data_IF_732041047591
#
_entry.id   IF_732041047591
#
_cell.length_a   1.000
_cell.length_b   1.000
_cell.length_c   1.000
_cell.angle_alpha   90.00
_cell.angle_beta   90.00
_cell.angle_gamma   90.00
#
_symmetry.space_group_name_H-M   'P 1'
#
loop_
_entity.id
_entity.type
_entity.pdbx_description
1 polymer ?
#
# COMPACT_ATOMS: atom_id res chain seq x y z
N UNK A 1 0.09 5.12 11.29
CA UNK A 1 -0.92 6.43 10.44
C UNK A 1 -0.60 7.87 10.94
N UNK A 2 -1.09 8.44 10.01
CA UNK A 2 -0.30 9.77 9.75
C UNK A 2 -1.38 10.66 10.51
N UNK A 3 -1.10 12.07 10.53
CA UNK A 3 -1.47 12.54 11.04
C UNK A 3 -3.12 13.00 10.24
N UNK A 4 -4.12 13.19 10.83
CA UNK A 4 -5.44 13.54 9.84
C UNK A 4 -6.30 12.39 9.27
N UNK A 5 -5.29 11.18 8.58
CA UNK A 5 -5.73 10.66 8.16
C UNK A 5 -6.88 9.46 8.72
N UNK A 6 -7.69 8.88 7.68
CA UNK A 6 -8.60 8.20 8.19
C UNK A 6 -8.61 6.76 7.61
N UNK A 7 -8.01 5.62 8.62
CA UNK A 7 -7.95 4.10 8.49
C UNK A 7 -8.93 3.74 9.16
N UNK A 8 -9.75 2.73 8.37
CA UNK A 8 -10.98 1.54 8.68
C UNK A 8 -10.04 0.45 8.39
N UNK A 9 -9.85 -0.43 9.86
CA UNK A 9 -9.79 -1.69 10.00
C UNK A 9 -10.35 -2.71 9.32
N UNK A 10 -10.99 -3.53 8.36
CA UNK A 10 -11.55 -3.95 8.03
C UNK A 10 -11.22 -5.80 8.73
N UNK A 11 -12.23 -6.58 7.98
CA UNK A 11 -12.07 -7.97 8.36
C UNK A 11 -10.90 -8.78 8.45
N UNK A 12 -10.04 -9.18 9.08
CA UNK A 12 -8.92 -9.72 9.46
C UNK A 12 -9.09 -11.08 10.11
N UNK A 13 -10.67 -12.06 9.50
CA UNK A 13 -10.85 -12.89 10.93
C UNK A 13 -10.02 -14.35 9.68
N UNK A 14 -10.80 -15.36 9.91
CA UNK A 14 -10.50 -16.59 9.28
C UNK A 14 -9.70 -16.71 7.65
N UNK A 15 -10.35 -16.10 7.43
CA UNK A 15 -10.12 -15.63 5.45
C UNK A 15 -8.01 -15.40 5.95
N UNK A 16 -7.71 -16.06 4.81
CA UNK A 16 -6.09 -15.87 4.26
C UNK A 16 -6.09 -14.46 3.84
N UNK A 17 -6.95 -13.77 3.86
CA UNK A 17 -7.36 -12.24 3.30
C UNK A 17 -7.14 -11.45 4.58
N UNK A 18 -6.47 -10.29 4.81
CA UNK A 18 -6.55 -9.12 6.08
C UNK A 18 -6.66 -7.83 4.97
N UNK A 19 -7.96 -7.03 5.47
CA UNK A 19 -8.41 -5.90 4.43
C UNK A 19 -8.33 -4.79 5.31
N UNK A 20 -7.59 -3.42 5.04
CA UNK A 20 -8.22 -2.41 5.58
C UNK A 20 -8.60 -1.42 4.63
N UNK A 21 -9.25 -0.23 4.46
CA UNK A 21 -9.80 0.72 3.76
C UNK A 21 -8.67 2.05 4.55
N UNK A 22 -7.98 2.87 3.71
CA UNK A 22 -7.35 4.43 3.42
C UNK A 22 -8.46 5.17 3.30
N UNK A 23 -9.35 5.91 3.45
CA UNK A 23 -10.69 6.41 2.89
C UNK A 23 -9.57 8.08 2.54
N UNK A 24 -8.65 8.75 3.77
CA UNK A 24 -7.71 9.90 3.28
C UNK A 24 -6.29 9.83 4.16
N UNK A 25 -5.55 11.14 3.70
CA UNK A 25 -4.36 10.72 4.86
C UNK A 25 -3.52 9.94 4.38
N UNK A 26 -2.13 9.33 5.46
CA UNK A 26 -1.22 8.72 5.31
C UNK A 26 -1.56 7.45 6.05
N UNK A 27 -0.86 6.46 4.98
CA UNK A 27 -0.37 4.71 6.41
C UNK A 27 0.56 4.09 5.97
N UNK A 28 1.51 4.19 6.59
CA UNK A 28 2.86 3.21 6.59
C UNK A 28 2.51 1.99 7.12
N UNK A 29 2.84 0.97 6.23
CA UNK A 29 2.87 -0.43 6.58
C UNK A 29 3.74 -1.25 6.20
N UNK A 30 3.57 -1.94 7.17
CA UNK A 30 4.92 -3.33 7.51
C UNK A 30 3.83 -4.70 7.65
N UNK A 31 3.75 -5.38 6.58
CA UNK A 31 3.46 -6.68 6.90
C UNK A 31 4.39 -7.54 7.42
N UNK A 32 3.98 -8.22 8.53
CA UNK A 32 5.02 -8.31 9.75
C UNK A 32 5.89 -9.47 9.43
N UNK A 33 7.11 -9.35 10.61
CA UNK A 33 8.33 -10.01 10.17
C UNK A 33 8.43 -11.47 9.59
N UNK A 34 8.72 -11.98 8.71
CA UNK A 34 8.58 -13.25 8.08
C UNK A 34 9.25 -14.61 9.05
N UNK A 35 8.69 -15.23 8.86
CA UNK A 35 9.38 -15.84 9.90
C UNK A 35 10.75 -16.92 10.06
N UNK A 36 10.72 -17.25 10.75
CA UNK A 36 12.54 -17.66 11.41
C UNK A 36 12.54 -18.89 11.23
N UNK A 37 13.65 -19.25 10.28
CA UNK A 37 14.00 -20.41 10.04
C UNK A 37 13.82 -21.45 10.80
N UNK A 38 12.59 -22.45 11.09
CA UNK A 38 12.62 -23.49 12.24
C UNK A 38 11.24 -23.35 13.25
N UNK A 39 11.03 -22.04 13.12
CA UNK A 39 9.82 -21.89 13.47
C UNK A 39 8.75 -21.74 12.71
N UNK A 40 7.25 -22.35 13.27
CA UNK A 40 5.81 -21.91 12.74
C UNK A 40 5.71 -20.50 12.76
N UNK A 41 5.93 -20.30 11.43
CA UNK A 41 5.80 -18.78 10.81
C UNK A 41 3.94 -18.31 11.01
N UNK A 42 3.22 -17.12 10.94
CA UNK A 42 2.33 -17.29 10.31
C UNK A 42 1.61 -17.59 9.51
N UNK A 43 0.69 -18.29 9.42
CA UNK A 43 0.06 -18.53 8.18
C UNK A 43 0.19 -17.39 6.83
N UNK A 44 0.46 -17.69 5.61
CA UNK A 44 0.37 -16.96 4.65
C UNK A 44 -0.82 -16.33 4.57
N UNK A 45 -0.78 -14.56 4.50
CA UNK A 45 -1.60 -14.37 4.55
C UNK A 45 -1.78 -12.96 3.11
N UNK A 46 -2.73 -12.79 2.58
CA UNK A 46 -2.80 -11.51 1.69
C UNK A 46 -3.26 -9.94 2.13
N UNK A 47 -2.21 -9.43 2.39
CA UNK A 47 -3.18 -7.96 2.78
C UNK A 47 -3.95 -6.79 1.51
N UNK A 48 -4.38 -6.51 2.28
CA UNK A 48 -5.66 -5.38 1.23
C UNK A 48 -5.75 -4.37 1.41
N UNK A 49 -4.96 -3.49 0.99
CA UNK A 49 -5.45 -1.59 1.41
C UNK A 49 -6.53 -1.14 0.26
N UNK A 50 -7.34 -0.48 0.54
CA UNK A 50 -8.04 -0.33 -0.12
C UNK A 50 -8.06 1.46 -0.26
N UNK A 51 -8.30 1.90 -1.56
CA UNK A 51 -8.25 3.49 -1.15
C UNK A 51 -9.55 3.90 -2.27
N UNK A 52 -10.00 4.82 -2.24
CA UNK A 52 -10.98 5.24 -3.56
C UNK A 52 -10.37 5.58 -4.41
N UNK A 53 -8.84 5.27 -5.39
CA UNK A 53 -8.58 5.05 -6.45
C UNK A 53 -7.40 4.18 -7.12
N UNK A 54 -7.43 2.91 -5.74
CA UNK A 54 -6.73 1.56 -5.67
C UNK A 54 -7.28 0.88 -4.92
N UNK A 55 -6.81 -0.01 -5.25
CA UNK A 55 -6.78 -1.75 -3.96
C UNK A 55 -5.12 -1.92 -4.09
N UNK A 56 -4.43 -2.00 -3.10
CA UNK A 56 -3.33 -2.90 -2.80
C UNK A 56 -3.41 -3.82 -2.61
N UNK A 57 -2.51 -5.03 -3.51
CA UNK A 57 -2.67 -6.78 -2.58
C UNK A 57 -1.08 -6.76 -2.68
N UNK A 58 -1.06 -7.46 -1.69
CA UNK A 58 0.34 -8.05 -1.28
C UNK A 58 0.75 -9.21 0.21
N UNK A 59 1.67 -10.11 -0.15
CA UNK A 59 1.76 -10.87 1.08
C UNK A 59 3.09 -10.59 1.84
N UNK A 60 3.90 -9.65 1.27
CA UNK A 60 4.93 -9.46 1.82
C UNK A 60 5.50 -7.57 1.28
N UNK A 61 4.80 -6.84 2.06
CA UNK A 61 6.03 -5.68 1.77
C UNK A 61 6.21 -4.65 2.65
N UNK A 62 6.78 -4.09 2.39
CA UNK A 62 6.86 -2.82 3.32
C UNK A 62 6.41 -1.20 2.33
N UNK A 63 5.39 -0.24 2.72
CA UNK A 63 4.84 0.44 1.93
C UNK A 63 4.24 1.61 2.58
N UNK A 64 4.41 2.75 2.01
CA UNK A 64 4.01 3.87 2.22
C UNK A 64 2.23 4.09 1.25
N UNK A 65 0.68 4.77 1.65
CA UNK A 65 0.10 5.08 1.16
C UNK A 65 -0.54 6.35 1.36
N UNK A 66 -0.55 7.18 0.46
CA UNK A 66 -1.44 8.28 0.68
C UNK A 66 -2.16 8.46 -0.33
N UNK A 67 -3.55 8.88 0.57
CA UNK A 67 -5.02 8.90 -0.18
C UNK A 67 -5.37 10.14 0.04
N UNK A 68 -5.93 11.13 -0.90
CA UNK A 68 -6.39 12.54 -1.14
C UNK A 68 -7.82 12.30 -1.46
N UNK A 69 -9.09 12.26 -1.63
CA UNK A 69 -9.98 11.87 -2.48
C UNK A 69 -9.85 11.02 -3.76
N UNK A 70 -9.67 11.75 -4.46
CA UNK A 70 -9.87 10.88 -5.81
C UNK A 70 -8.28 10.23 -5.83
N UNK A 71 -7.68 10.92 -5.89
CA UNK A 71 -6.07 10.17 -5.68
C UNK A 71 -5.34 9.49 -4.81
N UNK A 72 -4.53 8.53 -5.18
CA UNK A 72 -3.81 7.77 -4.42
C UNK A 72 -2.64 7.31 -4.99
N UNK A 73 -1.18 7.98 -4.02
CA UNK A 73 -0.09 7.61 -4.38
C UNK A 73 0.86 6.70 -3.20
N UNK A 74 1.44 5.55 -3.67
CA UNK A 74 2.27 4.28 -3.48
C UNK A 74 3.35 4.59 -3.72
N UNK A 75 4.07 4.26 -2.51
CA UNK A 75 5.61 4.35 -2.58
C UNK A 75 6.41 2.42 -1.75
N UNK A 76 6.26 1.67 -2.99
CA UNK A 76 6.75 0.58 -2.28
C UNK A 76 8.67 0.09 -1.74
N UNK A 77 9.13 0.43 -0.61
CA UNK A 77 10.20 0.24 -0.02
C UNK A 77 10.48 -0.90 -0.22
N UNK A 78 9.64 -2.17 0.60
CA UNK A 78 10.31 -3.39 0.06
C UNK A 78 9.17 -4.18 -0.47
N UNK A 79 9.47 -5.49 -1.24
CA UNK A 79 8.53 -5.95 -1.82
C UNK A 79 7.51 -6.02 -3.00
N UNK A 80 6.75 -6.61 -3.15
CA UNK A 80 5.94 -6.33 -4.60
C UNK A 80 4.37 -5.82 -4.18
N UNK A 81 3.51 -5.13 -4.66
CA UNK A 81 2.59 -4.53 -4.06
C UNK A 81 1.73 -4.92 -5.94
N UNK A 82 0.62 -5.46 -5.65
CA UNK A 82 -0.52 -5.27 -7.20
C UNK A 82 -1.23 -4.12 -6.69
N UNK A 83 -1.24 -3.45 -7.48
CA UNK A 83 -2.12 -1.84 -7.47
C UNK A 83 -3.24 -2.38 -8.14
N UNK A 84 -4.23 -2.65 -8.33
CA UNK A 84 -5.34 -2.27 -9.00
C UNK A 84 -6.57 -1.69 -9.11
N UNK A 85 -6.63 -0.66 -10.23
CA UNK A 85 -8.09 0.16 -10.45
C UNK A 85 -9.34 -0.96 -10.28
N UNK A 86 -10.25 0.73 -9.90
CA UNK A 86 -11.66 0.10 -10.01
C UNK A 86 -12.19 -0.87 -11.31
N UNK A 87 -11.49 -0.33 -12.23
CA UNK A 87 -12.02 -0.99 -13.27
C UNK A 87 -11.03 -2.14 -13.81
N UNK A 88 -9.98 -2.60 -12.64
CA UNK A 88 -9.93 -3.97 -12.92
C UNK A 88 -8.55 -3.98 -13.50
N UNK A 89 -7.71 -2.68 -14.23
CA UNK A 89 -6.54 -2.59 -14.50
C UNK A 89 -5.68 -2.77 -13.54
N UNK A 90 -4.24 -3.57 -13.41
CA UNK A 90 -3.90 -4.13 -12.52
C UNK A 90 -1.96 -3.69 -12.90
N UNK A 91 -1.24 -3.23 -11.80
CA UNK A 91 0.30 -2.95 -12.15
C UNK A 91 0.82 -3.45 -11.04
N UNK A 92 2.28 -4.06 -11.45
CA UNK A 92 2.89 -4.42 -10.38
C UNK A 92 4.06 -3.11 -10.18
N UNK A 93 3.83 -2.77 -8.79
CA UNK A 93 4.71 -1.46 -8.11
C UNK A 93 5.74 -2.77 -7.31
N UNK A 94 7.34 -2.68 -7.82
CA UNK A 94 8.52 -2.78 -7.14
C UNK A 94 8.93 -2.33 -5.97
N UNK A 95 10.10 -2.88 -5.38
CA UNK A 95 10.71 -2.25 -4.29
C UNK A 95 11.75 -0.71 -4.93
N UNK A 96 11.56 0.08 -3.66
CA UNK A 96 12.14 1.65 -4.85
C UNK A 96 11.52 2.06 -5.85
N UNK A 97 10.33 1.70 -6.03
CA UNK A 97 8.87 2.60 -7.24
C UNK A 97 8.13 2.98 -6.55
N UNK A 98 7.34 3.85 -6.82
CA UNK A 98 6.20 4.59 -7.05
C UNK A 98 5.26 4.80 -7.90
N UNK A 99 3.74 4.91 -7.34
CA UNK A 99 2.75 4.87 -8.40
C UNK A 99 1.65 5.58 -7.84
N UNK A 100 1.15 6.62 -8.81
CA UNK A 100 0.02 7.56 -8.66
C UNK A 100 -1.04 7.11 -9.63
N UNK A 101 -2.10 6.69 -8.61
CA UNK A 101 -3.54 6.93 -9.96
C UNK A 101 -4.58 8.06 -8.94
N UNK A 102 -5.33 8.33 -10.39
CA UNK A 102 -6.66 8.84 -9.77
C UNK A 102 -7.58 8.45 -10.40
N UNK A 103 -8.92 8.15 -9.72
CA UNK A 103 -10.35 7.45 -10.04
C UNK A 103 -10.42 7.60 -11.45
N UNK A 104 -10.97 6.63 -12.35
CA UNK A 104 -11.58 6.92 -13.46
C UNK A 104 -10.09 7.53 -14.42
N UNK A 105 -9.25 8.21 -13.94
CA UNK A 105 -8.06 7.94 -15.39
C UNK A 105 -7.05 6.68 -15.30
N UNK A 106 -6.41 6.63 -16.61
CA UNK A 106 -5.83 5.62 -16.95
C UNK A 106 -4.90 5.29 -15.89
N UNK A 107 -4.62 3.86 -15.00
CA UNK A 107 -3.24 3.93 -14.27
C UNK A 107 -1.75 4.38 -14.98
N UNK A 108 -1.02 5.17 -14.81
CA UNK A 108 0.30 5.46 -15.29
C UNK A 108 1.37 4.18 -15.16
N UNK A 109 2.51 3.93 -15.40
CA UNK A 109 3.52 2.93 -15.61
C UNK A 109 4.05 3.08 -14.16
N UNK A 110 4.91 2.50 -13.22
CA UNK A 110 5.14 2.93 -12.04
C UNK A 110 6.24 3.19 -12.26
N UNK A 111 7.10 4.30 -11.50
CA UNK A 111 8.32 4.84 -11.74
C UNK A 111 9.29 4.52 -10.47
N UNK A 112 10.69 4.69 -11.00
CA UNK A 112 11.31 4.83 -9.99
C UNK A 112 11.21 6.08 -8.93
N UNK A 113 11.34 5.71 -7.41
CA UNK A 113 11.23 6.67 -6.61
C UNK A 113 12.06 7.53 -6.29
N UNK A 114 11.93 8.64 -6.36
CA UNK A 114 13.39 9.19 -6.31
C UNK A 114 13.44 9.91 -4.37
N UNK A 115 14.68 9.01 -4.23
CA UNK A 115 14.45 9.53 -2.52
C UNK A 115 14.75 10.45 -1.68
N UNK A 116 15.00 11.78 -2.51
CA UNK A 116 14.78 12.97 -1.99
C UNK A 116 13.58 13.64 -2.22
N UNK A 117 12.42 12.86 -2.88
CA UNK A 117 11.08 13.61 -2.76
C UNK A 117 10.82 12.24 -1.45
N UNK A 118 10.94 11.26 -1.32
CA UNK A 118 10.16 10.40 -0.11
C UNK A 118 10.94 10.53 0.79
N UNK A 119 12.30 11.61 1.12
CA UNK A 119 12.84 11.79 3.13
C UNK A 119 11.80 13.51 2.85
N UNK A 120 11.81 14.07 1.92
CA UNK A 120 11.05 15.60 2.16
C UNK A 120 9.64 14.67 2.80
N UNK A 121 9.02 14.01 2.15
CA UNK A 121 7.58 13.53 2.31
C UNK A 121 7.57 12.91 3.80
N UNK A 122 8.39 12.61 4.18
CA UNK A 122 8.73 11.45 5.29
C UNK A 122 8.90 12.70 6.16
N UNK A 123 9.57 13.94 6.11
CA UNK A 123 9.86 14.88 7.18
C UNK A 123 8.20 15.60 7.14
N UNK A 124 7.27 15.92 5.79
CA UNK A 124 6.30 16.57 6.39
C UNK A 124 4.89 16.12 6.95
N UNK A 125 5.51 14.39 7.16
CA UNK A 125 4.59 13.83 8.07
C UNK A 125 4.60 13.85 9.57
N UNK A 126 5.65 14.33 9.95
CA UNK A 126 6.41 13.68 10.85
C UNK A 126 6.27 15.24 12.07
#
# INVERSE_FOLDING_TARGET
VGPDSKAVVGDCGPSRECRQTLEKGLLYFEAGTPPVEGMPGPEPREFVIATDALGLRFDSARLAVFASGDQTSVVVIEGRVNAVTPQGESMIVASGETFEARRGERPEVPVVAAMERLNNWWEEIR
#
